data_IF_022594675912
#
_entry.id   IF_022594675912
#
_cell.length_a   1.000
_cell.length_b   1.000
_cell.length_c   1.000
_cell.angle_alpha   90.00
_cell.angle_beta   90.00
_cell.angle_gamma   90.00
#
_symmetry.space_group_name_H-M   'P 1'
#
loop_
_entity.id
_entity.type
_entity.pdbx_description
1 polymer ?
#
# COMPACT_ATOMS: atom_id res chain seq x y z
N UNK A 1 8.07 25.71 12.76
CA UNK A 1 6.98 26.50 11.90
C UNK A 1 5.45 25.39 11.92
N UNK A 2 4.49 25.72 12.39
CA UNK A 2 3.30 25.06 12.11
C UNK A 2 3.10 24.60 10.74
N UNK A 3 2.89 23.49 10.74
CA UNK A 3 3.04 23.12 9.00
C UNK A 3 1.75 23.23 8.12
N UNK A 4 0.50 23.64 9.13
CA UNK A 4 -0.66 24.17 8.31
C UNK A 4 -0.72 25.55 8.27
N UNK A 5 -0.52 26.34 7.16
CA UNK A 5 -0.63 27.67 7.13
C UNK A 5 -2.24 27.79 6.80
N UNK A 6 -2.90 29.21 7.37
CA UNK A 6 -3.86 29.30 7.58
C UNK A 6 -3.67 30.48 6.04
N UNK A 7 -4.09 31.05 5.32
CA UNK A 7 -4.35 31.90 4.30
C UNK A 7 -5.34 33.02 4.95
N UNK A 8 -4.30 34.32 4.84
CA UNK A 8 -4.92 35.66 5.00
C UNK A 8 -5.18 36.70 3.94
N UNK A 9 -5.23 35.80 2.79
CA UNK A 9 -5.95 36.29 1.67
C UNK A 9 -7.03 35.57 0.72
N UNK A 10 -7.83 35.69 0.18
CA UNK A 10 -8.67 35.43 -0.74
C UNK A 10 -8.09 34.85 -2.01
N UNK A 11 -8.29 33.66 -2.55
CA UNK A 11 -7.63 33.43 -3.99
C UNK A 11 -8.68 34.61 -5.02
N UNK A 12 -7.71 34.21 -6.18
CA UNK A 12 -8.05 35.33 -7.11
C UNK A 12 -9.15 34.95 -8.07
N UNK A 13 -9.89 35.77 -8.33
CA UNK A 13 -11.18 35.38 -8.92
C UNK A 13 -11.26 35.01 -10.57
N UNK A 14 -9.62 35.04 -10.87
CA UNK A 14 -9.64 34.86 -12.59
C UNK A 14 -8.65 33.41 -12.70
N UNK A 15 -9.41 32.51 -13.71
CA UNK A 15 -8.28 31.47 -14.16
C UNK A 15 -7.13 31.22 -14.83
N UNK A 16 -6.84 30.76 -14.85
CA UNK A 16 -5.50 29.86 -16.03
C UNK A 16 -5.47 30.65 -17.53
N UNK A 17 -6.84 30.18 -17.88
CA UNK A 17 -7.77 30.35 -19.25
C UNK A 17 -7.88 32.01 -19.51
N UNK A 18 -8.01 32.33 -18.45
CA UNK A 18 -8.57 34.05 -18.71
C UNK A 18 -7.09 34.40 -19.00
N UNK A 19 -5.89 34.30 -17.72
CA UNK A 19 -4.94 35.25 -18.23
C UNK A 19 -3.71 34.75 -19.58
N UNK A 20 -4.39 33.48 -19.79
CA UNK A 20 -3.72 33.20 -21.15
C UNK A 20 -4.24 33.61 -22.35
N UNK A 21 -6.06 33.83 -22.40
CA UNK A 21 -6.46 34.43 -23.28
C UNK A 21 -6.06 36.47 -23.31
N UNK A 22 -6.27 36.64 -22.01
CA UNK A 22 -5.45 38.41 -21.71
C UNK A 22 -4.75 38.66 -22.17
N UNK A 23 -3.39 37.74 -22.14
CA UNK A 23 -1.78 37.91 -22.62
C UNK A 23 -1.57 38.02 -24.10
N UNK A 24 -2.88 37.10 -24.90
CA UNK A 24 -2.75 36.61 -25.80
C UNK A 24 -3.66 37.90 -26.89
N UNK A 25 -4.11 38.61 -26.70
CA UNK A 25 -5.14 39.64 -26.87
C UNK A 25 -4.37 40.88 -26.79
N UNK A 26 -3.52 41.24 -25.97
CA UNK A 26 -2.61 42.00 -26.06
C UNK A 26 -1.35 41.66 -26.78
N UNK A 27 -0.70 40.75 -26.73
CA UNK A 27 0.27 40.44 -27.86
C UNK A 27 0.06 40.38 -28.93
N UNK A 28 -1.39 40.38 -29.50
CA UNK A 28 -1.87 40.25 -30.74
C UNK A 28 -2.41 41.90 -30.72
N UNK A 29 -1.94 42.63 -30.16
CA UNK A 29 -2.44 44.58 -30.50
C UNK A 29 -3.93 44.42 -30.69
N UNK A 30 -4.53 43.29 -30.03
CA UNK A 30 -6.56 43.41 -30.18
C UNK A 30 -6.95 44.15 -28.83
N UNK A 31 -6.40 44.14 -27.57
CA UNK A 31 -7.04 44.65 -26.62
C UNK A 31 -5.75 45.82 -25.92
N UNK A 32 -6.15 47.00 -24.76
CA UNK A 32 -5.65 47.48 -24.22
C UNK A 32 -5.10 46.70 -22.65
N UNK A 33 -4.12 47.20 -21.90
CA UNK A 33 -3.94 46.47 -20.44
C UNK A 33 -5.41 46.77 -19.88
N UNK A 34 -6.02 47.76 -20.05
CA UNK A 34 -7.19 48.70 -19.34
C UNK A 34 -8.49 47.76 -20.00
N UNK A 35 -8.70 47.36 -21.39
CA UNK A 35 -9.63 46.82 -21.58
C UNK A 35 -9.44 45.44 -21.35
N UNK A 36 -8.23 44.82 -21.11
CA UNK A 36 -8.13 43.56 -20.72
C UNK A 36 -8.65 43.26 -19.34
N UNK A 37 -8.01 44.40 -18.70
CA UNK A 37 -8.66 44.12 -16.81
C UNK A 37 -9.91 44.66 -16.60
N UNK A 38 -10.66 45.13 -17.82
CA UNK A 38 -12.12 45.28 -17.92
C UNK A 38 -13.16 43.83 -18.20
N UNK A 39 -12.26 43.41 -19.22
CA UNK A 39 -13.02 42.56 -20.29
C UNK A 39 -13.06 41.07 -19.33
N UNK A 40 -11.50 41.14 -18.65
CA UNK A 40 -11.31 39.46 -18.16
C UNK A 40 -11.44 39.42 -16.33
N UNK A 41 -11.55 40.48 -15.66
CA UNK A 41 -11.40 40.63 -14.27
C UNK A 41 -10.06 40.70 -13.79
N UNK A 42 -8.65 40.66 -14.18
CA UNK A 42 -7.43 40.86 -14.07
C UNK A 42 -6.82 41.76 -13.58
N UNK A 43 -6.32 41.75 -12.66
CA UNK A 43 -5.49 43.30 -12.43
C UNK A 43 -4.39 43.55 -13.51
N UNK A 44 -4.21 44.74 -14.05
CA UNK A 44 -3.36 45.49 -15.02
C UNK A 44 -1.78 44.69 -14.68
N UNK A 45 -1.74 45.01 -13.24
CA UNK A 45 -0.17 44.47 -12.78
C UNK A 45 0.37 42.86 -13.32
N UNK A 46 -0.80 41.79 -13.14
CA UNK A 46 -0.67 40.50 -13.38
C UNK A 46 -0.43 40.45 -14.91
N UNK A 47 -1.41 40.99 -15.94
CA UNK A 47 -0.64 40.57 -17.44
C UNK A 47 0.11 41.41 -17.52
N UNK A 48 0.79 43.02 -17.05
CA UNK A 48 1.76 43.47 -17.03
C UNK A 48 3.24 42.38 -16.94
N UNK A 49 3.19 41.82 -15.48
CA UNK A 49 3.88 41.36 -15.08
C UNK A 49 4.42 39.69 -16.39
N UNK A 50 3.09 39.18 -16.52
CA UNK A 50 3.41 38.43 -17.45
C UNK A 50 3.91 38.48 -18.89
N UNK A 51 3.82 39.66 -19.29
CA UNK A 51 4.01 39.77 -20.94
C UNK A 51 5.36 40.88 -20.25
N UNK A 52 5.81 41.68 -19.78
CA UNK A 52 7.53 41.95 -19.11
C UNK A 52 8.19 40.97 -18.51
N UNK A 53 8.00 39.84 -18.40
CA UNK A 53 9.06 38.62 -18.14
C UNK A 53 9.59 38.66 -16.72
N UNK A 54 8.87 39.51 -15.55
CA UNK A 54 8.57 38.91 -13.67
C UNK A 54 8.74 38.07 -13.27
N UNK A 55 9.12 37.00 -13.44
CA UNK A 55 9.82 35.70 -12.72
C UNK A 55 8.05 34.89 -12.13
N UNK A 56 6.85 34.78 -13.08
CA UNK A 56 5.84 34.30 -13.20
C UNK A 56 5.61 33.69 -14.39
N UNK A 57 5.19 32.65 -14.38
CA UNK A 57 4.71 31.63 -15.19
C UNK A 57 3.17 31.19 -15.06
N UNK A 58 2.83 31.43 -17.17
CA UNK A 58 1.51 31.41 -17.48
C UNK A 58 0.84 30.50 -16.92
N UNK A 59 1.20 29.47 -16.63
CA UNK A 59 0.40 28.13 -15.83
C UNK A 59 0.09 28.34 -14.31
N UNK A 60 0.13 29.67 -13.63
CA UNK A 60 -0.04 29.78 -11.84
C UNK A 60 -0.86 31.00 -11.92
N UNK A 61 -1.55 30.40 -10.91
CA UNK A 61 -2.72 31.86 -10.82
C UNK A 61 -1.99 32.08 -9.07
N UNK A 62 -1.14 31.36 -8.67
CA UNK A 62 -0.95 31.60 -6.92
C UNK A 62 0.19 32.24 -6.59
N UNK A 63 -0.04 33.31 -5.26
CA UNK A 63 1.38 34.10 -4.76
C UNK A 63 1.99 32.83 -4.28
N UNK A 64 3.31 33.06 -4.23
CA UNK A 64 4.73 31.88 -3.45
C UNK A 64 5.46 31.75 -4.08
N UNK A 65 6.12 31.34 -3.77
CA UNK A 65 7.88 30.64 -4.40
C UNK A 65 7.10 29.31 -5.51
N UNK A 66 7.12 29.51 -6.64
CA UNK A 66 7.18 28.32 -7.73
C UNK A 66 7.52 27.02 -7.57
N UNK A 67 6.75 25.64 -7.46
CA UNK A 67 7.30 24.57 -7.59
C UNK A 67 8.38 24.04 -8.02
N UNK A 68 9.44 23.28 -7.84
CA UNK A 68 10.80 22.95 -8.44
C UNK A 68 10.38 22.24 -9.60
N UNK A 69 9.51 21.58 -9.65
CA UNK A 69 8.81 20.47 -10.58
C UNK A 69 7.98 21.30 -11.39
N UNK A 70 8.01 20.83 -12.93
CA UNK A 70 6.56 21.43 -13.85
C UNK A 70 6.05 21.06 -13.65
N UNK A 71 4.45 21.36 -13.59
CA UNK A 71 2.93 20.28 -13.50
C UNK A 71 3.14 19.07 -14.17
N UNK A 72 3.77 18.89 -15.42
CA UNK A 72 4.08 17.95 -16.13
C UNK A 72 5.11 17.03 -15.79
N UNK A 73 6.26 17.30 -15.04
CA UNK A 73 7.55 16.86 -14.94
C UNK A 73 6.63 16.07 -13.61
N UNK A 74 5.95 16.60 -12.64
CA UNK A 74 5.28 15.95 -11.74
C UNK A 74 4.35 15.00 -11.79
N UNK A 75 3.39 15.39 -12.93
CA UNK A 75 2.30 14.09 -13.37
C UNK A 75 3.23 12.79 -13.53
N UNK A 76 4.82 13.36 -14.78
CA UNK A 76 5.39 12.01 -15.37
C UNK A 76 5.43 11.26 -13.94
N UNK A 77 5.93 12.02 -13.34
CA UNK A 77 7.24 11.14 -12.28
C UNK A 77 5.83 10.29 -11.11
N UNK A 78 4.66 11.11 -11.06
CA UNK A 78 3.70 10.15 -10.31
C UNK A 78 2.74 9.20 -11.29
N UNK A 79 3.11 9.53 -12.79
CA UNK A 79 2.35 7.98 -13.32
C UNK A 79 3.58 6.73 -13.37
N UNK A 80 4.86 7.32 -12.97
CA UNK A 80 6.02 6.07 -12.78
C UNK A 80 5.72 5.35 -11.48
N UNK A 81 5.24 6.11 -10.58
CA UNK A 81 5.22 5.09 -9.43
C UNK A 81 4.31 4.61 -9.30
N UNK A 82 2.93 4.91 -9.80
CA UNK A 82 1.97 4.22 -10.20
C UNK A 82 1.93 3.27 -10.92
N UNK A 83 2.86 2.97 -11.71
CA UNK A 83 3.03 1.70 -13.02
C UNK A 83 4.11 0.84 -11.71
N UNK A 84 5.25 1.71 -11.60
CA UNK A 84 5.69 0.42 -10.51
C UNK A 84 5.23 -0.66 -9.71
N UNK A 85 4.00 0.05 -8.74
CA UNK A 85 3.29 -0.57 -7.70
C UNK A 85 2.88 -1.98 -7.93
N UNK A 86 2.39 -2.23 -9.40
CA UNK A 86 1.38 -3.06 -9.65
C UNK A 86 2.88 -4.42 -10.02
N UNK A 87 4.10 -4.08 -10.66
CA UNK A 87 5.12 -4.45 -11.30
C UNK A 87 5.90 -5.07 -9.88
N UNK A 88 5.53 -4.55 -8.35
CA UNK A 88 6.24 -4.91 -7.40
C UNK A 88 7.44 -4.41 -7.07
N UNK A 89 7.64 -3.19 -7.77
CA UNK A 89 8.90 -2.36 -7.02
C UNK A 89 8.26 -0.75 -6.53
N UNK A 90 7.53 -0.88 -5.20
CA UNK A 90 7.04 0.15 -4.69
C UNK A 90 8.14 0.98 -4.45
N UNK A 91 7.44 2.35 -4.27
CA UNK A 91 8.80 3.11 -4.17
C UNK A 91 8.62 4.24 -2.69
N UNK A 92 8.84 3.90 -1.77
CA UNK A 92 9.46 4.67 -0.73
C UNK A 92 9.51 6.04 -0.54
N UNK A 93 9.52 7.01 0.64
CA UNK A 93 9.72 7.91 0.74
C UNK A 93 10.93 8.78 0.63
N UNK A 94 12.07 7.95 0.68
CA UNK A 94 13.29 8.49 0.65
C UNK A 94 13.73 8.22 -0.88
N UNK A 95 13.17 7.24 -1.58
CA UNK A 95 13.56 6.71 -2.58
C UNK A 95 12.99 7.61 -3.81
N UNK A 96 11.87 8.23 -3.37
CA UNK A 96 11.63 9.20 -4.08
C UNK A 96 12.11 10.59 -4.25
N UNK A 97 12.62 10.86 -2.95
CA UNK A 97 13.53 12.24 -2.93
C UNK A 97 14.64 12.13 -3.65
N UNK A 98 15.14 10.66 -3.84
CA UNK A 98 16.69 10.88 -4.67
C UNK A 98 16.04 11.15 -6.12
N UNK A 99 14.77 10.32 -6.50
CA UNK A 99 14.06 10.10 -7.82
C UNK A 99 14.39 11.19 -8.50
N UNK A 100 13.85 12.51 -7.53
CA UNK A 100 13.59 14.12 -7.67
C UNK A 100 14.89 14.61 -7.82
N UNK A 101 15.71 14.30 -6.96
CA UNK A 101 17.16 15.01 -6.96
C UNK A 101 18.15 14.50 -8.18
N UNK A 102 17.99 13.47 -8.54
CA UNK A 102 18.40 12.67 -10.01
C UNK A 102 17.94 13.53 -11.14
N UNK A 103 16.30 13.54 -10.97
CA UNK A 103 15.84 14.23 -12.22
C UNK A 103 15.78 15.83 -12.30
N UNK A 104 16.25 16.60 -11.53
CA UNK A 104 16.69 17.59 -11.06
C UNK A 104 18.26 18.16 -11.50
N UNK A 105 19.13 17.15 -10.96
CA UNK A 105 20.51 16.90 -11.69
C UNK A 105 20.30 17.04 -13.65
N UNK A 106 19.91 15.53 -13.65
CA UNK A 106 19.81 15.63 -15.10
C UNK A 106 18.77 16.17 -16.07
N UNK A 107 18.42 17.08 -15.83
CA UNK A 107 17.38 18.39 -16.28
C UNK A 107 17.81 19.69 -16.25
N UNK A 108 19.13 19.96 -15.45
CA UNK A 108 19.77 21.33 -15.23
C UNK A 108 19.00 22.19 -14.27
N UNK A 109 17.81 21.47 -13.39
CA UNK A 109 17.23 22.47 -13.05
C UNK A 109 17.96 23.31 -11.71
N UNK A 110 17.52 24.55 -11.85
CA UNK A 110 18.33 25.17 -11.02
C UNK A 110 17.53 24.54 -9.46
N UNK A 111 19.07 24.06 -8.56
CA UNK A 111 18.78 23.80 -7.47
C UNK A 111 18.06 24.26 -6.25
N UNK A 112 16.92 24.27 -5.66
CA UNK A 112 16.63 25.06 -4.68
C UNK A 112 16.56 23.95 -3.73
N UNK A 113 17.11 23.21 -3.37
CA UNK A 113 17.04 22.14 -2.38
C UNK A 113 18.49 22.17 -1.55
N UNK A 114 18.28 22.22 -0.46
CA UNK A 114 19.38 21.98 0.86
C UNK A 114 20.30 20.69 0.56
N UNK A 115 21.46 20.50 0.26
CA UNK A 115 22.02 19.71 0.21
C UNK A 115 21.57 18.62 -0.99
N UNK A 116 21.48 18.97 -1.84
CA UNK A 116 20.32 18.95 -2.96
C UNK A 116 19.82 17.63 -3.14
N UNK A 117 18.95 17.44 -2.07
CA UNK A 117 17.49 16.61 -1.51
C UNK A 117 16.39 16.98 -1.18
N UNK A 118 15.33 16.87 -1.98
CA UNK A 118 14.10 17.22 -1.24
C UNK A 118 13.72 17.24 0.17
N UNK A 119 13.64 18.40 0.89
CA UNK A 119 13.19 18.34 2.36
C UNK A 119 11.59 17.65 2.70
N UNK A 120 11.21 17.50 4.11
CA UNK A 120 9.98 17.18 4.18
C UNK A 120 8.84 18.08 3.66
N UNK A 121 8.93 19.28 3.60
CA UNK A 121 7.86 19.79 3.51
C UNK A 121 7.86 20.12 1.59
N UNK A 122 9.09 19.69 1.15
CA UNK A 122 8.49 19.86 -0.43
C UNK A 122 7.84 18.09 -0.42
N UNK A 123 8.30 16.95 0.26
CA UNK A 123 7.39 15.24 0.12
C UNK A 123 5.69 15.80 0.46
N UNK A 124 5.20 16.29 1.34
CA UNK A 124 3.97 16.69 1.74
C UNK A 124 3.39 17.85 1.00
N UNK A 125 4.09 19.06 0.20
CA UNK A 125 3.58 19.61 -0.48
C UNK A 125 3.28 18.80 -1.96
N UNK A 126 4.31 17.70 -2.32
CA UNK A 126 4.13 16.83 -3.41
C UNK A 126 3.11 15.95 -3.17
N UNK A 127 3.17 15.46 -2.35
CA UNK A 127 1.69 14.45 -1.97
C UNK A 127 0.24 15.06 -1.54
N UNK A 128 0.39 16.18 -1.19
CA UNK A 128 -1.11 17.29 -0.98
C UNK A 128 -1.81 17.85 -2.42
N UNK A 129 -0.61 17.80 -3.66
CA UNK A 129 -0.65 17.43 -5.16
C UNK A 129 -1.33 16.75 -5.74
N UNK A 130 -0.73 15.31 -5.29
CA UNK A 130 -0.81 14.27 -6.00
C UNK A 130 -2.11 13.45 -5.43
N UNK A 131 -2.96 13.59 -4.88
CA UNK A 131 -3.82 12.84 -3.77
C UNK A 131 -4.27 11.85 -4.36
N UNK A 132 -3.97 11.33 -5.56
CA UNK A 132 -4.29 9.56 -5.79
C UNK A 132 -3.47 9.09 -5.52
N UNK A 133 -2.27 9.04 -4.91
CA UNK A 133 -0.85 8.57 -4.25
C UNK A 133 -0.99 8.36 -2.72
N UNK A 134 -0.89 7.22 -2.12
CA UNK A 134 -0.95 6.96 -0.71
C UNK A 134 0.48 6.31 -0.38
N UNK A 135 0.99 6.56 1.28
CA UNK A 135 1.75 5.36 1.66
C UNK A 135 0.78 4.73 1.90
N UNK A 136 1.64 3.56 1.28
CA UNK A 136 0.42 2.24 1.91
C UNK A 136 2.20 0.80 2.57
N UNK A 137 1.95 0.43 3.39
CA UNK A 137 2.35 -1.09 3.50
C UNK A 137 2.27 -1.92 2.63
N UNK A 138 3.48 -2.47 1.78
CA UNK A 138 3.32 -3.05 1.05
C UNK A 138 3.33 -4.72 1.70
N UNK A 139 2.45 -5.67 0.86
CA UNK A 139 2.52 -6.69 1.64
C UNK A 139 3.45 -8.16 0.93
N UNK A 140 3.96 -8.31 1.92
CA UNK A 140 5.14 -9.28 1.21
C UNK A 140 4.05 -10.84 0.23
N UNK A 141 4.66 -10.57 -0.78
CA UNK A 141 4.19 -11.53 -2.39
C UNK A 141 5.22 -11.86 -2.49
N UNK A 142 4.97 -13.36 -2.66
CA UNK A 142 6.06 -14.13 -3.09
C UNK A 142 5.77 -14.25 -4.76
N UNK A 143 7.42 -14.02 -5.69
CA UNK A 143 7.16 -14.04 -7.16
C UNK A 143 6.26 -15.29 -7.67
N UNK A 144 6.54 -16.44 -7.16
CA UNK A 144 5.76 -17.71 -7.27
C UNK A 144 4.11 -17.21 -7.50
N UNK A 145 3.81 -17.03 -5.60
CA UNK A 145 2.33 -16.11 -5.97
C UNK A 145 1.89 -15.37 -6.82
N UNK A 146 2.79 -14.67 -7.19
CA UNK A 146 2.25 -13.58 -8.00
C UNK A 146 2.01 -13.84 -9.86
N UNK A 147 3.19 -14.91 -10.21
CA UNK A 147 3.30 -15.74 -11.52
C UNK A 147 2.33 -16.15 -11.25
N UNK A 148 1.79 -16.94 -10.72
CA UNK A 148 0.34 -17.94 -10.58
C UNK A 148 -0.87 -17.23 -10.56
N UNK A 149 -0.96 -16.28 -9.91
CA UNK A 149 -2.14 -15.19 -10.04
C UNK A 149 -2.28 -15.08 -11.49
N UNK A 150 -1.96 -15.36 -12.69
CA UNK A 150 -2.32 -14.86 -13.80
C UNK A 150 -4.18 -15.68 -14.56
N UNK A 151 -4.50 -14.97 -15.16
CA UNK A 151 -6.32 -15.33 -15.46
C UNK A 151 -5.80 -16.52 -16.29
N UNK A 152 -5.10 -16.96 -17.02
CA UNK A 152 -5.50 -18.45 -18.25
C UNK A 152 -5.30 -19.36 -16.63
N UNK A 153 -4.24 -19.05 -15.80
CA UNK A 153 -3.77 -20.20 -14.70
C UNK A 153 -5.16 -20.43 -13.87
N UNK A 154 -5.62 -19.28 -13.14
CA UNK A 154 -6.73 -18.91 -12.43
C UNK A 154 -8.45 -19.68 -13.21
N UNK A 155 -8.18 -19.50 -14.56
CA UNK A 155 -9.74 -20.42 -15.25
C UNK A 155 -9.58 -21.44 -15.40
N UNK A 156 -8.41 -22.25 -16.23
CA UNK A 156 -8.08 -23.32 -16.03
C UNK A 156 -7.75 -24.23 -14.80
N UNK A 157 -7.76 -23.81 -13.21
CA UNK A 157 -7.66 -24.11 -12.26
C UNK A 157 -9.23 -24.46 -12.45
N UNK A 158 -10.35 -23.25 -12.12
CA UNK A 158 -11.70 -23.56 -12.09
C UNK A 158 -12.28 -24.07 -13.26
N UNK A 159 -11.56 -23.86 -14.49
CA UNK A 159 -12.63 -25.08 -15.14
C UNK A 159 -12.03 -26.37 -14.78
N UNK A 160 -11.40 -27.15 -14.67
CA UNK A 160 -10.84 -28.43 -13.99
C UNK A 160 -11.63 -29.14 -12.81
N UNK A 161 -11.76 -27.70 -11.94
CA UNK A 161 -12.59 -28.15 -10.77
C UNK A 161 -13.83 -28.23 -11.45
N UNK A 162 -14.28 -27.67 -11.98
CA UNK A 162 -15.81 -27.97 -12.39
C UNK A 162 -16.14 -28.95 -13.22
N UNK A 163 -15.03 -29.32 -13.28
CA UNK A 163 -14.88 -30.54 -14.17
C UNK A 163 -14.95 -32.08 -13.55
N UNK A 164 -14.18 -31.93 -12.43
CA UNK A 164 -14.55 -32.63 -11.18
C UNK A 164 -15.47 -33.11 -10.46
N UNK A 165 -16.26 -31.73 -10.20
CA UNK A 165 -17.60 -31.53 -9.46
C UNK A 165 -18.81 -32.60 -9.99
N UNK A 166 -18.55 -31.97 -11.64
CA UNK A 166 -19.60 -32.96 -12.43
C UNK A 166 -19.30 -34.45 -12.12
N UNK A 167 -18.28 -34.91 -12.35
CA UNK A 167 -17.53 -36.03 -12.89
C UNK A 167 -17.82 -36.51 -11.00
N UNK A 168 -17.84 -36.20 -10.12
CA UNK A 168 -18.20 -36.89 -8.62
C UNK A 168 -19.68 -36.37 -8.31
N UNK A 169 -20.40 -35.71 -9.04
CA UNK A 169 -21.74 -35.28 -8.50
C UNK A 169 -22.04 -34.55 -7.22
N UNK A 170 -21.40 -33.40 -7.18
CA UNK A 170 -20.92 -32.51 -6.39
C UNK A 170 -20.98 -31.14 -6.32
N UNK A 171 -22.11 -31.24 -7.45
CA UNK A 171 -23.19 -29.45 -7.88
C UNK A 171 -24.11 -29.17 -6.71
N UNK A 172 -24.24 -30.18 -6.03
CA UNK A 172 -25.75 -29.89 -4.97
C UNK A 172 -25.44 -29.61 -3.92
N UNK A 173 -26.23 -28.18 -3.08
CA UNK A 173 -26.19 -28.23 -2.00
C UNK A 173 -25.79 -29.19 -0.76
N UNK A 174 -26.56 -30.15 -1.07
CA UNK A 174 -26.83 -31.50 -0.02
C UNK A 174 -24.75 -32.15 -0.10
N UNK A 175 -24.12 -31.96 -1.29
CA UNK A 175 -23.08 -32.39 -1.19
C UNK A 175 -22.23 -31.53 -0.44
N UNK A 176 -22.02 -30.37 0.20
CA UNK A 176 -21.37 -29.59 0.59
C UNK A 176 -20.72 -30.22 1.25
N UNK A 177 -21.17 -31.22 2.25
CA UNK A 177 -21.11 -31.97 3.40
C UNK A 177 -19.67 -32.84 2.90
N UNK A 178 -19.29 -33.32 1.72
CA UNK A 178 -18.21 -33.84 1.50
C UNK A 178 -16.84 -33.10 0.64
N UNK A 179 -16.79 -31.77 0.74
CA UNK A 179 -15.84 -30.75 -0.16
C UNK A 179 -15.54 -30.24 1.78
N UNK A 180 -14.32 -30.72 1.82
CA UNK A 180 -13.66 -30.08 3.13
C UNK A 180 -12.29 -29.28 2.82
N UNK A 181 -12.68 -27.91 2.96
CA UNK A 181 -11.37 -27.00 2.99
C UNK A 181 -10.37 -27.28 4.94
N UNK A 182 -9.24 -27.57 4.43
CA UNK A 182 -8.16 -27.93 4.92
C UNK A 182 -7.15 -26.76 5.00
N UNK A 183 -6.98 -26.27 6.27
CA UNK A 183 -5.69 -25.21 6.80
C UNK A 183 -5.17 -25.08 7.44
N UNK A 184 -3.58 -24.92 7.66
CA UNK A 184 -2.85 -24.80 8.45
C UNK A 184 -2.49 -23.31 9.40
N UNK A 185 -2.88 -23.12 10.70
CA UNK A 185 -2.30 -22.08 11.24
C UNK A 185 -1.55 -21.88 12.49
N UNK A 186 -0.20 -21.26 11.83
CA UNK A 186 0.83 -21.05 12.95
C UNK A 186 0.30 -19.58 14.31
N UNK A 187 0.28 -20.11 15.67
CA UNK A 187 0.06 -19.69 16.71
C UNK A 187 1.01 -19.33 17.68
N UNK A 188 2.16 -17.82 17.19
CA UNK A 188 3.18 -17.57 18.15
C UNK A 188 2.61 -17.56 19.14
N UNK A 189 3.84 -18.18 20.52
CA UNK A 189 3.55 -17.52 21.83
C UNK A 189 3.82 -16.64 22.42
N UNK A 190 4.81 -16.10 21.75
CA UNK A 190 5.17 -14.48 22.14
C UNK A 190 4.57 -13.55 21.07
N UNK A 191 3.42 -12.78 20.64
CA UNK A 191 3.55 -12.05 19.56
C UNK A 191 4.38 -10.95 19.85
N UNK A 192 5.42 -10.63 18.92
CA UNK A 192 6.34 -9.48 19.02
C UNK A 192 5.29 -8.04 18.29
N UNK A 193 4.45 -8.25 18.00
CA UNK A 193 3.37 -6.78 17.79
C UNK A 193 3.27 -5.93 18.45
N UNK A 194 3.59 -5.83 19.80
CA UNK A 194 3.50 -4.90 20.82
C UNK A 194 3.89 -3.66 20.65
N UNK A 195 2.99 -2.60 20.38
CA UNK A 195 3.32 -1.13 20.57
C UNK A 195 3.19 -0.96 21.89
N UNK A 196 4.22 -0.49 22.88
CA UNK A 196 3.88 0.08 24.17
C UNK A 196 4.47 1.47 24.49
N UNK A 197 4.04 2.01 25.16
CA UNK A 197 4.06 3.29 25.56
C UNK A 197 5.38 3.13 26.67
N UNK A 198 6.11 3.96 26.67
CA UNK A 198 7.37 4.46 27.60
C UNK A 198 7.74 6.09 27.53
N UNK A 199 8.67 6.19 28.76
CA UNK A 199 9.50 7.13 28.74
C UNK A 199 10.25 8.06 27.45
N UNK A 200 9.95 9.06 27.31
CA UNK A 200 10.26 9.45 26.05
C UNK A 200 12.69 9.52 26.61
N UNK A 201 12.96 8.97 25.47
CA UNK A 201 14.28 8.72 25.47
C UNK A 201 15.11 8.07 26.17
N UNK A 202 14.13 6.86 27.29
CA UNK A 202 14.65 6.12 27.60
C UNK A 202 14.58 4.59 26.63
N UNK A 203 15.21 3.51 27.18
CA UNK A 203 15.10 2.23 25.85
C UNK A 203 13.82 1.36 27.00
N UNK A 204 12.67 1.07 25.74
CA UNK A 204 11.42 0.41 26.55
C UNK A 204 11.95 -1.20 26.21
N UNK A 205 12.18 -1.80 27.00
CA UNK A 205 12.37 -3.62 26.93
C UNK A 205 10.76 -4.24 27.26
N UNK A 206 10.28 -5.49 26.38
CA UNK A 206 9.40 -6.25 26.90
C UNK A 206 9.93 -7.87 27.36
N UNK A 207 9.97 -7.92 28.40
CA UNK A 207 10.55 -9.29 28.71
C UNK A 207 9.60 -10.72 28.16
N UNK A 208 10.45 -11.35 27.90
CA UNK A 208 9.87 -12.67 27.41
C UNK A 208 10.53 -14.37 28.22
N UNK A 209 9.86 -15.33 28.67
CA UNK A 209 10.27 -16.38 29.11
C UNK A 209 10.85 -17.30 28.64
N UNK A 210 11.12 -17.05 26.98
CA UNK A 210 11.71 -18.14 26.45
C UNK A 210 12.12 -17.02 24.81
N UNK A 211 12.68 -18.04 23.57
CA UNK A 211 13.13 -17.52 22.87
C UNK A 211 12.00 -17.02 21.66
N UNK A 212 11.04 -16.90 22.37
CA UNK A 212 9.87 -16.13 21.33
C UNK A 212 9.28 -16.22 20.28
N UNK A 213 10.05 -17.80 19.95
CA UNK A 213 10.00 -17.80 18.63
C UNK A 213 9.49 -19.80 18.46
N UNK A 214 8.96 -19.72 19.21
CA UNK A 214 7.99 -21.33 19.40
C UNK A 214 6.70 -20.72 18.80
N UNK A 215 6.05 -21.47 18.21
CA UNK A 215 5.04 -21.87 17.52
C UNK A 215 4.26 -22.70 17.62
N UNK A 216 2.66 -22.69 18.55
CA UNK A 216 2.15 -23.99 17.67
C UNK A 216 1.43 -24.12 16.48
N UNK A 217 1.48 -25.13 15.74
CA UNK A 217 0.38 -25.78 14.63
C UNK A 217 -0.92 -26.14 14.61
N UNK A 218 -1.62 -25.75 13.95
CA UNK A 218 -3.56 -26.03 14.27
C UNK A 218 -3.65 -26.60 13.15
N UNK A 219 -3.88 -27.38 12.43
CA UNK A 219 -4.64 -27.64 11.68
C UNK A 219 -6.06 -27.85 12.13
N UNK A 220 -6.68 -26.97 11.15
CA UNK A 220 -8.38 -26.96 11.14
C UNK A 220 -9.12 -27.85 10.16
N UNK A 221 -10.39 -28.36 9.86
CA UNK A 221 -10.57 -28.46 8.85
C UNK A 221 -12.24 -28.63 8.63
N UNK A 222 -13.07 -27.82 7.95
CA UNK A 222 -14.18 -27.83 8.19
C UNK A 222 -15.17 -28.18 6.63
N UNK A 223 -15.93 -28.42 6.55
CA UNK A 223 -16.49 -28.72 5.20
C UNK A 223 -17.67 -27.59 4.87
N UNK A 224 -17.94 -27.45 3.56
CA UNK A 224 -18.72 -26.57 3.02
C UNK A 224 -20.14 -26.40 3.71
N UNK A 225 -20.71 -27.38 4.00
CA UNK A 225 -21.72 -26.69 5.02
C UNK A 225 -21.95 -26.56 6.68
N UNK A 226 -20.68 -26.25 6.84
CA UNK A 226 -20.17 -25.94 8.40
C UNK A 226 -19.95 -27.22 8.92
N UNK A 227 -19.35 -27.86 8.90
CA UNK A 227 -19.26 -28.72 9.84
C UNK A 227 -17.67 -28.84 10.12
N UNK A 228 -17.22 -29.23 11.23
CA UNK A 228 -15.88 -28.84 12.01
C UNK A 228 -15.19 -30.34 12.30
N UNK A 229 -14.40 -30.55 11.52
CA UNK A 229 -13.71 -31.54 11.91
C UNK A 229 -12.93 -31.10 13.72
N UNK A 230 -12.49 -32.57 13.99
CA UNK A 230 -11.81 -32.23 15.57
C UNK A 230 -10.12 -31.28 15.07
N UNK A 231 -10.07 -30.58 15.61
CA UNK A 231 -8.65 -29.74 15.00
C UNK A 231 -7.74 -30.79 15.64
N UNK A 232 -6.23 -30.52 15.00
CA UNK A 232 -4.97 -31.22 15.31
C UNK A 232 -4.19 -30.34 15.68
N UNK A 233 -3.53 -30.39 17.15
CA UNK A 233 -2.70 -29.47 17.27
C UNK A 233 -1.28 -30.01 16.91
N UNK A 234 -0.34 -29.59 16.72
CA UNK A 234 1.05 -29.62 16.11
C UNK A 234 2.15 -29.06 17.29
N UNK A 235 3.02 -29.31 18.22
CA UNK A 235 3.48 -28.95 19.53
C UNK A 235 4.72 -29.04 18.94
N UNK A 236 5.78 -28.19 18.79
CA UNK A 236 7.63 -28.41 18.90
C UNK A 236 7.88 -29.72 20.05
N UNK A 237 8.21 -30.22 19.60
CA UNK A 237 9.11 -31.33 20.41
C UNK A 237 9.04 -32.99 19.46
N UNK A 238 10.09 -34.03 20.25
CA UNK A 238 10.14 -35.21 20.18
C UNK A 238 8.89 -35.99 20.02
N UNK A 239 8.21 -35.51 21.72
CA UNK A 239 6.20 -36.68 21.78
C UNK A 239 5.73 -35.33 22.17
N UNK A 240 4.44 -35.87 22.61
CA UNK A 240 3.20 -35.20 23.01
C UNK A 240 3.45 -35.61 24.43
N UNK A 241 3.88 -34.22 25.39
CA UNK A 241 3.75 -33.73 27.14
C UNK A 241 2.43 -34.24 27.00
N UNK A 242 1.88 -34.55 28.17
CA UNK A 242 0.41 -34.63 29.18
C UNK A 242 0.08 -33.30 29.84
N UNK A 243 1.28 -32.57 30.05
CA UNK A 243 1.25 -31.29 29.92
C UNK A 243 0.93 -30.68 28.96
N UNK A 244 0.77 -30.91 28.16
CA UNK A 244 -0.04 -30.16 26.78
C UNK A 244 -1.14 -30.21 25.74
N UNK A 245 -1.37 -31.17 26.79
CA UNK A 245 -3.17 -31.79 26.94
C UNK A 245 -4.26 -30.95 27.57
N UNK A 246 -5.48 -30.99 27.40
CA UNK A 246 -6.56 -30.39 28.31
C UNK A 246 -7.76 -31.37 27.96
N UNK A 247 -8.16 -31.22 28.94
CA UNK A 247 -9.37 -31.74 29.20
C UNK A 247 -10.53 -30.68 28.96
N UNK A 248 -10.34 -29.74 28.87
CA UNK A 248 -11.32 -28.55 28.49
C UNK A 248 -11.17 -28.42 26.84
N UNK A 249 -10.26 -29.20 25.87
CA UNK A 249 -10.29 -28.86 25.24
C UNK A 249 -11.09 -29.20 23.97
N UNK A 250 -11.58 -28.65 22.32
CA UNK A 250 -12.84 -29.47 22.46
C UNK A 250 -12.80 -30.93 21.98
N UNK A 251 -14.13 -31.59 22.02
CA UNK A 251 -13.94 -32.94 21.79
C UNK A 251 -13.52 -33.54 20.53
N UNK A 252 -12.84 -34.61 20.74
CA UNK A 252 -11.99 -35.45 19.53
C UNK A 252 -10.73 -33.94 19.14
N UNK A 253 -10.45 -33.16 19.73
CA UNK A 253 -9.11 -32.54 19.57
C UNK A 253 -7.60 -33.77 19.97
N UNK A 254 -6.97 -33.35 18.36
CA UNK A 254 -5.86 -34.18 18.53
C UNK A 254 -4.80 -33.59 19.02
N UNK A 255 -3.49 -34.29 19.17
CA UNK A 255 -2.15 -33.52 19.50
C UNK A 255 -1.27 -34.38 18.93
N UNK A 256 -0.54 -33.62 18.29
CA UNK A 256 1.19 -34.32 17.95
C UNK A 256 1.95 -33.79 18.01
N UNK A 257 3.75 -34.13 17.78
CA UNK A 257 4.48 -33.46 17.81
C UNK A 257 5.84 -33.68 16.54
N UNK A 258 6.26 -32.91 16.54
CA UNK A 258 7.08 -32.47 15.46
C UNK A 258 8.20 -31.87 15.42
N UNK A 259 9.63 -32.31 15.26
CA UNK A 259 10.54 -31.85 15.68
C UNK A 259 10.70 -30.46 15.43
N UNK A 260 10.17 -29.57 14.69
CA UNK A 260 10.23 -28.12 14.09
C UNK A 260 8.88 -27.95 14.25
N UNK A 261 7.97 -27.80 14.74
CA UNK A 261 7.03 -27.47 15.12
C UNK A 261 5.67 -27.05 13.99
N UNK A 262 6.07 -27.34 13.03
CA UNK A 262 5.48 -27.12 12.02
C UNK A 262 5.09 -28.81 11.21
N UNK A 263 3.58 -29.29 10.40
CA UNK A 263 2.73 -29.92 10.22
C UNK A 263 3.74 -30.38 9.19
N UNK A 264 4.04 -32.00 9.08
CA UNK A 264 4.70 -32.68 8.47
C UNK A 264 3.98 -33.89 7.88
N UNK A 265 4.29 -34.75 7.02
CA UNK A 265 3.26 -35.64 6.02
C UNK A 265 2.52 -36.99 7.15
N UNK A 266 3.15 -37.13 8.24
CA UNK A 266 3.15 -38.15 9.12
C UNK A 266 2.00 -37.39 10.08
N UNK A 267 2.04 -36.16 10.68
CA UNK A 267 1.27 -35.44 11.08
C UNK A 267 -0.29 -35.43 10.47
N UNK A 268 -0.21 -34.55 9.43
CA UNK A 268 -1.23 -34.71 8.58
C UNK A 268 -1.82 -35.97 7.98
N UNK A 269 -1.51 -37.04 7.71
CA UNK A 269 -2.36 -38.14 7.46
C UNK A 269 -2.73 -38.54 9.31
N UNK A 270 -2.26 -39.04 10.60
CA UNK A 270 -2.49 -38.67 11.76
C UNK A 270 -3.78 -38.22 11.74
N UNK A 271 -3.91 -36.91 11.53
CA UNK A 271 -5.10 -35.84 11.86
C UNK A 271 -6.13 -36.45 10.40
N UNK A 272 -5.87 -36.75 9.17
CA UNK A 272 -7.10 -37.35 8.19
C UNK A 272 -7.79 -39.05 8.54
N UNK A 273 -6.70 -39.68 8.59
CA UNK A 273 -6.92 -41.23 8.46
C UNK A 273 -8.09 -41.66 10.22
N UNK A 274 -8.39 -40.61 10.71
CA UNK A 274 -8.84 -41.28 12.05
C UNK A 274 -9.84 -39.96 11.96
N UNK A 275 -10.96 -39.01 11.36
CA UNK A 275 -11.62 -38.70 11.18
C UNK A 275 -12.57 -38.96 10.45
N UNK A 276 -11.93 -39.32 9.07
CA UNK A 276 -12.90 -39.62 7.64
C UNK A 276 -12.88 -41.60 8.57
#
# INVERSE_FOLDING_TARGET
MPRTYIKKKQPPTYSLEDIERAVNDIKNGNTTYRQAKERYGIPISVIFHRIKGRKVYLYRIGVGRPTVLSPEAEKQITTCLIARAPIGFPCNKEELKQLVSEYVKANDIPNPFHDHLPGEDWYQGFMRRNNNISLKKAEHLQKVRKTARDPATVYDLYSKLGDLYKKHDLEGPSKAKFIFNCDESGFASDPSRLKALGEKGKPLSRVSGGSGRESTTVLICVSADGFFLPPLIVFKGAAVQARWTSTQSYPGTRYAASSKGWMEEPQFFFGLKTVL
#
